data_IF_510545816634
#
_entry.id   IF_510545816634
#
_cell.length_a   1.000
_cell.length_b   1.000
_cell.length_c   1.000
_cell.angle_alpha   90.00
_cell.angle_beta   90.00
_cell.angle_gamma   90.00
#
_symmetry.space_group_name_H-M   'P 1'
#
loop_
_entity.id
_entity.type
_entity.pdbx_description
1 polymer ?
#
# COMPACT_ATOMS: atom_id res chain seq x y z
N UNK A 1 -53.51 61.48 -9.05
CA UNK A 1 -52.52 62.34 -8.58
C UNK A 1 -52.44 61.46 -7.02
N UNK A 2 -51.08 60.60 -6.92
CA UNK A 2 -50.90 59.68 -5.53
C UNK A 2 -51.07 58.56 -5.27
N UNK A 3 -50.09 57.80 -5.56
CA UNK A 3 -50.23 56.29 -5.40
C UNK A 3 -50.47 56.29 -3.67
N UNK A 4 -51.52 55.29 -3.74
CA UNK A 4 -51.17 54.11 -2.67
C UNK A 4 -50.29 54.17 -1.37
N UNK A 5 -50.74 53.81 -0.23
CA UNK A 5 -50.41 52.51 0.73
C UNK A 5 -51.65 52.20 1.72
N UNK A 6 -51.15 50.69 2.42
CA UNK A 6 -52.02 50.13 3.23
C UNK A 6 -53.00 48.79 2.95
N UNK A 7 -53.03 48.10 2.97
CA UNK A 7 -52.16 47.29 4.41
C UNK A 7 -53.07 45.72 4.75
N UNK A 8 -51.80 44.69 4.34
CA UNK A 8 -51.98 43.51 4.96
C UNK A 8 -53.18 42.48 4.73
N UNK A 9 -52.74 41.32 4.98
CA UNK A 9 -53.29 39.75 4.77
C UNK A 9 -54.14 39.23 3.61
N UNK A 10 -53.81 38.05 3.49
CA UNK A 10 -53.02 36.98 3.29
C UNK A 10 -52.97 35.94 2.62
N UNK A 11 -52.15 35.35 1.96
CA UNK A 11 -51.29 33.91 2.05
C UNK A 11 -51.52 32.78 0.94
N UNK A 12 -51.08 32.05 0.57
CA UNK A 12 -51.02 30.70 0.10
C UNK A 12 -51.21 31.29 -1.76
N UNK A 13 -49.94 30.97 -2.69
CA UNK A 13 -49.57 29.15 -3.12
C UNK A 13 -48.17 29.07 -3.50
N UNK A 14 -47.92 30.29 -3.83
CA UNK A 14 -46.20 30.50 -4.52
C UNK A 14 -44.98 29.86 -3.32
N UNK A 15 -44.91 29.06 -2.43
CA UNK A 15 -43.54 28.73 -1.30
C UNK A 15 -43.03 27.42 -1.82
N UNK A 16 -43.33 26.90 -3.19
CA UNK A 16 -42.68 25.77 -3.20
C UNK A 16 -41.63 25.62 -4.58
N UNK A 17 -40.51 26.69 -4.49
CA UNK A 17 -40.07 27.30 -6.01
C UNK A 17 -38.41 27.51 -5.88
N UNK A 18 -37.93 27.28 -4.46
CA UNK A 18 -36.51 27.72 -4.79
C UNK A 18 -35.93 27.23 -3.05
N UNK A 19 -35.97 26.19 -3.52
CA UNK A 19 -34.53 25.04 -2.39
C UNK A 19 -33.42 25.26 -2.65
N UNK A 20 -33.08 25.92 -2.44
CA UNK A 20 -31.00 25.88 -2.39
C UNK A 20 -30.61 25.29 -3.48
N UNK A 21 -29.72 25.53 -4.19
CA UNK A 21 -28.30 25.71 -5.00
C UNK A 21 -27.16 26.20 -4.07
N UNK A 22 -27.33 25.43 -3.22
CA UNK A 22 -26.35 25.54 -2.39
C UNK A 22 -25.35 24.37 -2.75
N UNK A 23 -24.63 24.96 -3.94
CA UNK A 23 -23.60 24.44 -4.73
C UNK A 23 -22.26 24.17 -3.66
N UNK A 24 -21.94 23.23 -3.00
CA UNK A 24 -20.86 23.13 -2.59
C UNK A 24 -19.88 23.02 -3.63
N UNK A 25 -19.55 24.22 -3.57
CA UNK A 25 -18.28 24.17 -4.69
C UNK A 25 -16.82 23.41 -3.99
N UNK A 26 -16.85 21.99 -3.88
CA UNK A 26 -15.62 21.28 -3.58
C UNK A 26 -14.77 21.96 -4.39
N UNK A 27 -13.53 23.18 -3.44
CA UNK A 27 -12.83 23.77 -4.17
C UNK A 27 -11.58 22.62 -4.27
N UNK A 28 -11.25 22.44 -5.52
CA UNK A 28 -10.72 21.57 -5.83
C UNK A 28 -9.14 21.83 -5.21
N UNK A 29 -8.57 20.94 -4.20
CA UNK A 29 -7.59 20.89 -3.13
C UNK A 29 -6.23 21.15 -3.37
N UNK A 30 -6.55 21.14 -5.17
CA UNK A 30 -5.23 20.85 -6.09
C UNK A 30 -5.46 22.03 -7.08
N UNK A 31 -4.15 23.04 -6.58
CA UNK A 31 -3.83 23.95 -7.51
C UNK A 31 -2.72 23.58 -8.69
N UNK A 32 -3.50 23.57 -9.82
CA UNK A 32 -2.04 23.38 -10.86
C UNK A 32 -1.24 24.65 -10.77
N UNK A 33 -0.07 25.03 -10.44
CA UNK A 33 1.08 26.57 -10.13
C UNK A 33 2.00 25.64 -11.59
N UNK A 34 2.87 26.44 -12.42
CA UNK A 34 4.04 26.59 -12.78
C UNK A 34 4.78 27.43 -12.21
N UNK A 35 5.72 26.96 -12.44
CA UNK A 35 6.94 26.64 -11.24
C UNK A 35 8.00 26.30 -11.72
N UNK A 36 9.38 27.38 -11.39
CA UNK A 36 10.62 27.22 -12.07
C UNK A 36 11.78 26.90 -10.95
N UNK A 37 12.53 25.61 -11.32
CA UNK A 37 13.60 25.57 -10.35
C UNK A 37 14.83 25.99 -10.73
N UNK A 38 15.18 26.67 -9.16
CA UNK A 38 16.64 27.57 -8.76
C UNK A 38 17.93 26.93 -8.51
N UNK A 39 18.32 25.91 -9.46
CA UNK A 39 19.52 25.00 -8.50
C UNK A 39 20.67 26.32 -8.19
N UNK A 40 20.91 27.37 -9.02
CA UNK A 40 21.83 28.80 -9.04
C UNK A 40 21.09 29.50 -7.85
N UNK A 41 20.78 29.16 -7.06
CA UNK A 41 19.90 30.17 -5.72
C UNK A 41 21.12 29.27 -4.57
N UNK A 42 21.13 29.92 -3.84
CA UNK A 42 22.59 29.88 -2.75
C UNK A 42 21.88 30.14 -1.50
N UNK A 43 21.50 28.96 -0.42
CA UNK A 43 20.76 29.00 0.56
C UNK A 43 21.44 29.18 2.01
N UNK A 44 21.43 29.97 2.76
CA UNK A 44 22.22 30.50 3.76
C UNK A 44 21.33 30.07 5.30
N UNK A 45 21.63 29.14 6.23
CA UNK A 45 20.87 28.91 7.52
C UNK A 45 22.04 29.07 8.45
N UNK A 46 21.48 30.33 9.64
CA UNK A 46 22.52 30.79 10.84
C UNK A 46 23.69 30.80 10.33
N UNK A 47 23.72 31.57 9.07
CA UNK A 47 25.06 32.39 8.42
C UNK A 47 26.14 30.84 7.35
N UNK A 48 25.92 29.84 7.90
CA UNK A 48 26.68 28.88 7.25
C UNK A 48 25.79 28.95 5.74
N UNK A 49 26.35 28.38 4.29
CA UNK A 49 25.63 28.19 3.04
C UNK A 49 25.79 26.50 3.18
N UNK A 50 24.21 26.14 2.87
CA UNK A 50 23.80 24.90 2.82
C UNK A 50 23.38 24.19 1.39
N UNK A 51 23.87 23.38 1.02
CA UNK A 51 23.56 22.59 -0.10
C UNK A 51 22.46 21.83 -0.06
N UNK A 52 21.25 21.60 -0.63
CA UNK A 52 20.28 21.19 -0.41
C UNK A 52 20.08 19.78 -1.36
N UNK A 53 19.61 18.91 -1.48
CA UNK A 53 19.37 17.69 -2.61
C UNK A 53 18.61 18.39 -3.55
N UNK A 54 17.37 18.77 -2.59
CA UNK A 54 16.00 19.67 -3.94
C UNK A 54 16.08 21.05 -3.84
N UNK A 55 16.31 21.15 -4.75
CA UNK A 55 16.82 22.99 -5.35
C UNK A 55 15.76 23.98 -5.07
N UNK A 56 15.76 25.08 -4.76
CA UNK A 56 14.42 25.54 -4.77
C UNK A 56 14.04 26.01 -5.49
N UNK A 57 12.55 26.20 -5.03
CA UNK A 57 10.83 26.48 -6.32
C UNK A 57 10.84 27.84 -6.34
N UNK A 58 10.58 28.58 -6.84
CA UNK A 58 10.24 29.63 -7.49
C UNK A 58 8.81 30.07 -7.97
N UNK A 59 7.89 29.94 -7.57
CA UNK A 59 6.44 30.27 -8.10
C UNK A 59 5.76 31.68 -7.36
N UNK A 60 5.20 32.43 -8.70
CA UNK A 60 4.95 33.98 -8.52
C UNK A 60 5.89 35.40 -7.24
N UNK A 61 7.20 34.71 -8.02
CA UNK A 61 8.16 35.32 -6.79
C UNK A 61 8.51 35.15 -5.26
N UNK A 62 7.50 33.99 -5.49
CA UNK A 62 8.26 33.73 -3.72
C UNK A 62 8.87 32.52 -4.23
N UNK A 63 10.22 32.60 -2.81
CA UNK A 63 10.57 30.90 -2.49
C UNK A 63 10.57 29.88 -2.22
N UNK A 64 10.27 28.93 -2.12
CA UNK A 64 9.36 27.89 -1.61
C UNK A 64 10.87 26.59 -1.61
N UNK A 65 10.93 26.04 -0.37
CA UNK A 65 12.49 25.69 0.12
C UNK A 65 12.00 24.33 0.63
N UNK A 66 12.61 23.18 0.46
CA UNK A 66 11.86 21.49 0.94
C UNK A 66 12.28 22.07 2.71
N UNK A 67 11.22 21.84 3.13
CA UNK A 67 11.01 22.12 4.61
C UNK A 67 11.75 20.59 5.51
N UNK A 68 11.84 19.27 5.10
CA UNK A 68 12.55 18.45 5.59
C UNK A 68 13.88 18.94 5.61
N UNK A 69 14.38 19.43 4.81
CA UNK A 69 15.84 19.48 4.18
C UNK A 69 16.16 20.76 5.50
N UNK A 70 15.46 21.73 5.24
CA UNK A 70 15.64 22.60 6.19
C UNK A 70 15.47 22.38 8.12
N UNK A 71 14.61 21.48 8.32
CA UNK A 71 14.54 20.88 9.78
C UNK A 71 15.95 20.31 10.16
N UNK A 72 16.73 19.85 9.05
CA UNK A 72 18.29 19.61 9.81
C UNK A 72 18.82 20.34 9.98
N UNK A 73 19.14 21.47 9.40
CA UNK A 73 19.85 22.68 9.56
C UNK A 73 19.32 23.04 10.69
N UNK A 74 18.39 23.97 10.96
CA UNK A 74 17.56 24.35 12.04
C UNK A 74 17.19 23.19 13.24
N UNK A 75 18.32 22.26 13.55
CA UNK A 75 18.07 21.25 14.81
C UNK A 75 16.70 20.71 15.00
N UNK A 76 15.97 20.49 13.60
CA UNK A 76 14.16 20.30 14.33
C UNK A 76 13.99 18.99 13.23
N UNK A 77 13.00 18.86 13.92
CA UNK A 77 12.36 17.39 13.05
C UNK A 77 11.14 17.59 12.41
N UNK A 78 11.06 17.06 10.93
CA UNK A 78 9.83 17.52 10.81
C UNK A 78 8.74 16.23 10.30
N UNK A 79 7.68 16.40 10.87
CA UNK A 79 6.52 14.94 10.80
C UNK A 79 5.65 15.17 10.02
N UNK A 80 5.67 14.82 8.86
CA UNK A 80 4.16 14.32 7.98
C UNK A 80 3.36 13.79 9.06
N UNK A 81 1.87 14.39 9.20
CA UNK A 81 0.46 13.52 9.82
C UNK A 81 -0.23 13.74 8.76
N UNK A 82 -0.28 12.46 8.29
CA UNK A 82 -1.41 12.68 6.83
C UNK A 82 -3.40 12.65 6.91
N UNK A 83 -3.51 12.24 8.33
CA UNK A 83 -4.54 12.21 9.02
C UNK A 83 -5.14 13.46 8.51
N UNK A 84 -4.42 14.64 9.22
CA UNK A 84 -4.69 15.89 9.22
C UNK A 84 -4.18 16.47 8.12
N UNK A 85 -3.57 16.43 7.33
CA UNK A 85 -2.55 16.79 6.27
C UNK A 85 -1.55 18.26 6.82
N UNK A 86 -1.09 17.25 8.17
CA UNK A 86 -0.47 18.53 8.62
C UNK A 86 1.11 18.56 8.89
N UNK A 87 1.99 19.50 8.58
CA UNK A 87 3.55 19.13 8.71
C UNK A 87 3.51 20.02 9.99
N UNK A 88 4.29 19.23 11.05
CA UNK A 88 4.80 19.34 12.48
C UNK A 88 6.43 19.76 11.82
N UNK A 89 6.58 20.66 12.65
CA UNK A 89 8.33 21.06 12.45
C UNK A 89 8.58 21.40 14.15
N UNK A 90 9.33 20.56 14.25
CA UNK A 90 9.43 20.58 16.06
C UNK A 90 11.44 20.68 17.02
N UNK A 91 11.23 21.79 17.02
CA UNK A 91 12.83 22.05 17.20
C UNK A 91 12.94 21.21 17.86
N UNK A 92 14.96 20.66 18.35
CA UNK A 92 15.63 19.82 19.07
C UNK A 92 15.54 20.07 20.45
N UNK A 93 14.99 20.59 21.54
CA UNK A 93 15.55 21.09 22.36
C UNK A 93 15.80 20.03 23.36
N UNK A 94 15.67 19.03 23.58
CA UNK A 94 16.63 17.70 24.74
C UNK A 94 16.95 16.55 23.50
N UNK A 95 18.16 15.91 24.33
CA UNK A 95 18.83 14.86 23.62
C UNK A 95 17.88 13.78 23.47
N UNK A 96 16.94 13.48 24.34
CA UNK A 96 15.78 12.91 24.62
C UNK A 96 15.07 12.35 23.57
N UNK A 97 14.70 13.72 22.72
CA UNK A 97 13.57 13.92 21.37
C UNK A 97 14.64 13.08 20.44
N UNK A 98 13.34 12.85 19.51
CA UNK A 98 13.94 11.52 18.82
C UNK A 98 14.92 12.66 17.24
N UNK A 99 15.73 11.85 16.83
CA UNK A 99 16.96 12.77 15.98
C UNK A 99 16.29 12.72 14.99
N UNK A 100 15.50 12.00 14.13
CA UNK A 100 14.87 11.64 13.07
C UNK A 100 13.58 12.18 13.08
N UNK A 101 12.93 12.50 12.17
CA UNK A 101 11.33 12.26 11.82
C UNK A 101 10.85 10.86 11.45
N UNK A 102 9.62 10.79 11.82
CA UNK A 102 8.60 9.50 11.56
C UNK A 102 9.00 9.02 10.29
N UNK A 103 10.09 8.53 9.61
CA UNK A 103 10.04 8.29 8.83
C UNK A 103 9.29 7.64 7.85
N UNK A 104 7.99 8.07 6.54
CA UNK A 104 7.25 7.23 5.81
C UNK A 104 5.72 7.44 6.64
N UNK A 105 4.99 8.72 7.22
CA UNK A 105 4.01 7.89 7.29
C UNK A 105 2.75 7.58 5.76
N UNK A 106 2.88 6.31 5.88
CA UNK A 106 2.22 5.79 4.66
C UNK A 106 0.66 6.19 5.50
N UNK A 107 0.47 5.90 4.01
CA UNK A 107 -1.63 5.22 4.05
C UNK A 107 -1.76 4.40 4.84
N UNK A 108 -2.30 3.89 5.86
CA UNK A 108 -2.70 2.81 6.33
C UNK A 108 -4.14 2.55 5.26
N UNK A 109 -4.01 0.86 5.14
CA UNK A 109 -4.82 0.09 4.39
C UNK A 109 -5.81 -0.95 5.20
N UNK A 110 -6.16 -1.46 4.76
CA UNK A 110 -6.65 -3.20 5.12
C UNK A 110 -6.73 -3.87 4.12
N UNK A 111 -6.54 -5.50 4.68
CA UNK A 111 -6.90 -6.11 3.16
C UNK A 111 -8.54 -6.22 3.29
N UNK A 112 -9.36 -6.41 2.04
CA UNK A 112 -10.45 -6.05 1.90
C UNK A 112 -11.01 -6.85 1.21
N UNK A 113 -9.93 -7.29 0.11
CA UNK A 113 -10.69 -8.55 -1.34
C UNK A 113 -8.58 -8.58 -1.85
N UNK A 114 -8.19 -9.24 -0.61
CA UNK A 114 -6.44 -9.71 -1.24
C UNK A 114 -6.73 -10.91 -2.54
N UNK A 115 -6.22 -10.73 -3.78
CA UNK A 115 -5.88 -11.76 -4.50
C UNK A 115 -4.82 -11.40 -5.28
N UNK A 116 -4.05 -13.07 -5.44
CA UNK A 116 -2.99 -13.02 -6.21
C UNK A 116 -3.17 -13.74 -7.61
N UNK A 117 -2.33 -13.09 -8.48
CA UNK A 117 -2.36 -13.53 -10.17
C UNK A 117 -0.87 -14.00 -10.51
N UNK A 118 -0.43 -14.39 -11.43
CA UNK A 118 0.97 -13.53 -12.04
C UNK A 118 0.21 -12.99 -13.43
N UNK A 119 0.87 -12.01 -13.50
CA UNK A 119 0.85 -10.90 -14.52
C UNK A 119 1.81 -11.06 -15.14
N UNK A 120 1.23 -10.40 -16.63
CA UNK A 120 2.47 -10.44 -17.89
C UNK A 120 2.58 -8.89 -17.77
N UNK A 121 4.59 -8.90 -17.54
CA UNK A 121 4.79 -7.28 -17.40
C UNK A 121 5.89 -7.24 -18.58
N UNK A 122 6.59 -6.14 -19.52
CA UNK A 122 7.73 -6.04 -20.30
C UNK A 122 8.48 -7.70 -20.49
N UNK A 123 7.33 -8.50 -20.51
CA UNK A 123 8.43 -9.94 -21.50
C UNK A 123 8.29 -11.06 -20.24
N UNK A 124 8.43 -10.19 -19.09
CA UNK A 124 7.84 -10.90 -17.69
C UNK A 124 6.61 -11.84 -17.44
N UNK A 125 6.66 -12.36 -16.73
CA UNK A 125 5.85 -13.16 -15.66
C UNK A 125 5.91 -12.85 -14.77
N UNK A 126 4.88 -12.37 -13.52
CA UNK A 126 5.65 -12.43 -11.94
C UNK A 126 4.16 -12.71 -11.28
N UNK A 127 4.15 -13.34 -10.41
CA UNK A 127 3.36 -13.27 -9.03
C UNK A 127 3.13 -12.01 -8.06
N UNK A 128 2.27 -11.64 -8.16
CA UNK A 128 1.67 -10.13 -7.66
C UNK A 128 0.52 -10.65 -6.43
N UNK A 129 0.56 -10.54 -5.45
CA UNK A 129 -0.84 -10.12 -4.70
C UNK A 129 -0.57 -8.44 -4.81
N UNK A 130 -2.46 -8.81 -4.76
CA UNK A 130 -3.26 -7.33 -4.78
C UNK A 130 -4.07 -7.49 -4.01
N UNK A 131 -4.66 -6.55 -3.31
CA UNK A 131 -6.23 -5.87 -2.75
C UNK A 131 -6.91 -4.79 -3.31
N UNK A 132 -7.81 -5.34 -3.55
CA UNK A 132 -8.44 -4.70 -3.85
C UNK A 132 -9.53 -3.97 -3.16
N UNK A 133 -9.83 -2.85 -3.31
CA UNK A 133 -10.44 -1.97 -2.09
C UNK A 133 -11.46 -1.08 -2.46
N UNK A 134 -12.91 -0.59 -1.50
CA UNK A 134 -13.44 0.64 -2.63
C UNK A 134 -13.26 1.61 -3.47
N UNK A 135 -12.05 2.09 -3.16
CA UNK A 135 -11.20 3.38 -3.52
C UNK A 135 -10.77 2.73 -5.01
N UNK A 136 -9.54 1.59 -4.94
CA UNK A 136 -8.85 1.63 -5.91
C UNK A 136 -8.16 0.03 -5.54
N UNK A 137 -7.86 -0.34 -6.26
CA UNK A 137 -6.52 -1.62 -6.55
C UNK A 137 -5.28 -1.06 -5.77
N UNK A 138 -4.67 -1.78 -4.72
CA UNK A 138 -3.10 -2.16 -4.48
C UNK A 138 -2.40 -2.76 -4.71
N UNK A 139 -1.22 -2.88 -5.01
CA UNK A 139 -0.42 -3.89 -5.70
C UNK A 139 0.68 -3.97 -4.49
N UNK A 140 1.17 -4.73 -3.79
CA UNK A 140 2.44 -4.99 -2.78
C UNK A 140 3.73 -4.68 -3.46
N UNK A 141 4.24 -3.89 -2.97
CA UNK A 141 5.45 -2.98 -2.84
C UNK A 141 6.12 -4.27 -3.58
N UNK A 142 6.56 -4.96 -2.57
CA UNK A 142 7.62 -6.30 -2.96
C UNK A 142 7.31 -6.90 -4.54
N UNK A 143 6.16 -7.03 -4.77
CA UNK A 143 6.12 -7.89 -5.90
C UNK A 143 6.29 -6.51 -7.28
N UNK A 144 5.70 -5.16 -7.48
CA UNK A 144 6.05 -4.28 -8.10
C UNK A 144 7.43 -3.71 -8.49
N UNK A 145 8.18 -3.85 -7.41
CA UNK A 145 9.35 -3.83 -7.48
C UNK A 145 10.36 -4.58 -7.90
N UNK A 146 9.54 -6.11 -7.74
CA UNK A 146 10.56 -7.09 -8.64
C UNK A 146 10.14 -7.46 -10.33
N UNK A 147 9.14 -7.09 -10.37
CA UNK A 147 8.60 -6.27 -12.11
C UNK A 147 9.39 -5.53 -12.33
N UNK A 148 10.59 -4.66 -11.63
CA UNK A 148 11.24 -3.71 -12.46
C UNK A 148 10.59 -2.79 -12.45
N UNK A 149 9.37 -2.18 -11.70
CA UNK A 149 9.19 -0.64 -11.81
C UNK A 149 10.12 0.32 -11.22
N UNK A 150 10.03 1.81 -11.26
CA UNK A 150 10.67 2.06 -10.36
C UNK A 150 8.97 2.64 -9.42
N UNK A 151 9.64 2.85 -8.27
CA UNK A 151 8.28 2.93 -7.32
C UNK A 151 9.45 3.96 -5.97
N UNK A 152 10.12 4.65 -6.97
CA UNK A 152 11.35 6.04 -5.78
C UNK A 152 10.60 7.16 -6.52
N UNK A 153 9.73 7.50 -5.16
CA UNK A 153 8.74 8.97 -5.31
C UNK A 153 7.44 8.53 -5.49
N UNK A 154 6.85 7.45 -5.38
CA UNK A 154 5.37 6.68 -5.43
C UNK A 154 5.05 6.96 -4.15
N UNK A 155 3.74 7.25 -3.79
CA UNK A 155 3.21 6.99 -2.63
C UNK A 155 2.72 5.63 -2.19
N UNK A 156 2.82 5.04 -0.91
CA UNK A 156 3.19 3.96 -0.62
C UNK A 156 1.89 3.62 0.56
N UNK A 157 1.06 3.04 0.95
CA UNK A 157 0.46 2.55 1.62
C UNK A 157 1.10 1.35 2.44
N UNK A 158 0.67 1.33 4.09
CA UNK A 158 1.19 -0.16 4.57
C UNK A 158 -0.02 -1.06 5.07
N UNK A 159 -0.02 -2.20 4.90
CA UNK A 159 -1.13 -2.66 5.21
C UNK A 159 -1.25 -3.12 6.85
N UNK A 160 -2.56 -2.64 7.50
CA UNK A 160 -2.60 -2.82 8.82
C UNK A 160 -2.25 -4.52 9.33
N UNK A 161 -2.27 -5.36 8.92
CA UNK A 161 -2.60 -6.83 9.62
C UNK A 161 -1.14 -7.54 9.30
N UNK A 162 -0.72 -7.60 7.89
CA UNK A 162 0.38 -8.04 7.10
C UNK A 162 1.99 -7.46 7.36
N UNK A 163 1.39 -6.15 7.67
CA UNK A 163 2.63 -5.44 7.78
C UNK A 163 3.58 -4.49 6.60
N UNK A 164 3.03 -5.18 5.10
CA UNK A 164 3.52 -4.86 4.27
C UNK A 164 3.36 -3.79 3.65
N UNK A 165 4.11 -3.29 2.66
CA UNK A 165 3.89 -2.15 1.83
C UNK A 165 3.82 -2.03 0.46
N UNK A 166 2.64 -1.46 0.26
CA UNK A 166 1.37 -1.39 -0.74
C UNK A 166 1.88 0.02 -2.05
N UNK A 167 1.49 -0.04 -3.21
CA UNK A 167 1.18 0.96 -4.04
C UNK A 167 0.07 0.96 -4.36
N UNK A 168 -0.58 1.85 -4.50
CA UNK A 168 -1.91 2.38 -5.41
C UNK A 168 -1.92 2.11 -6.77
N UNK A 169 -2.91 2.23 -7.50
CA UNK A 169 -3.14 2.34 -9.33
C UNK A 169 -2.72 3.47 -9.92
N UNK A 170 -3.62 4.16 -9.23
CA UNK A 170 -3.13 5.71 -9.43
C UNK A 170 -1.63 6.10 -8.85
N UNK A 171 -0.86 5.69 -8.27
CA UNK A 171 0.27 5.81 -8.08
C UNK A 171 0.88 5.36 -9.37
N UNK A 172 0.63 4.17 -9.79
CA UNK A 172 1.41 2.75 -10.56
C UNK A 172 1.10 3.50 -12.32
N UNK A 173 -0.08 3.97 -12.45
CA UNK A 173 -0.10 4.50 -13.40
C UNK A 173 0.81 5.83 -13.97
N UNK A 174 1.24 6.08 -13.23
CA UNK A 174 2.13 7.40 -13.42
C UNK A 174 3.44 6.90 -13.84
N UNK A 175 3.99 5.28 -13.41
CA UNK A 175 5.22 4.92 -13.75
C UNK A 175 5.20 3.21 -14.96
N UNK A 176 3.98 3.07 -15.12
CA UNK A 176 3.46 1.75 -15.86
C UNK A 176 3.61 2.58 -17.72
N UNK A 177 3.42 3.54 -18.00
CA UNK A 177 3.23 4.41 -19.12
C UNK A 177 1.58 3.68 -19.77
N UNK A 178 2.80 3.65 -21.61
CA UNK A 178 1.31 2.93 -22.11
C UNK A 178 1.25 1.44 -22.02
N UNK A 179 1.93 0.69 -21.74
CA UNK A 179 1.88 -0.92 -21.10
C UNK A 179 1.58 -1.03 -20.03
N UNK A 180 0.62 -1.16 -19.08
CA UNK A 180 0.96 -1.58 -17.72
C UNK A 180 0.55 -3.28 -17.83
N UNK A 181 0.92 -3.76 -16.67
CA UNK A 181 1.21 -5.09 -16.04
C UNK A 181 -0.53 -5.95 -16.40
N UNK A 182 -0.55 -7.22 -17.11
CA UNK A 182 -1.67 -7.37 -17.94
C UNK A 182 -2.08 -9.04 -16.94
N UNK A 183 -2.86 -9.92 -16.70
CA UNK A 183 -3.48 -10.78 -16.04
C UNK A 183 -2.51 -11.94 -17.28
N UNK A 184 -1.59 -12.75 -16.71
CA UNK A 184 -1.20 -14.05 -17.51
C UNK A 184 -2.06 -15.15 -18.04
N UNK A 185 -2.38 -15.13 -19.02
CA UNK A 185 -3.17 -15.96 -19.86
C UNK A 185 -2.95 -17.52 -19.64
N UNK A 186 -1.40 -17.67 -19.96
CA UNK A 186 -0.41 -18.83 -20.16
C UNK A 186 -0.41 -19.48 -19.01
N UNK A 187 -0.16 -18.92 -17.48
CA UNK A 187 0.06 -19.78 -16.22
C UNK A 187 -1.40 -19.78 -15.32
N UNK A 188 -1.99 -21.26 -15.65
CA UNK A 188 -2.99 -20.85 -14.88
C UNK A 188 -3.00 -21.88 -13.50
N UNK A 189 -2.37 -20.97 -12.85
CA UNK A 189 -1.70 -21.61 -11.32
C UNK A 189 -2.90 -20.72 -10.14
N UNK A 190 -3.59 -22.00 -9.74
CA UNK A 190 -4.60 -21.25 -8.68
C UNK A 190 -4.30 -20.58 -7.73
N UNK A 191 -2.70 -21.43 -7.03
CA UNK A 191 -2.26 -21.03 -6.10
C UNK A 191 -0.97 -20.34 -6.54
N UNK A 192 -0.69 -19.16 -5.93
CA UNK A 192 0.57 -18.35 -6.76
C UNK A 192 1.87 -18.52 -5.76
N UNK A 193 3.00 -18.74 -6.06
CA UNK A 193 4.05 -19.04 -5.31
C UNK A 193 4.92 -18.28 -6.04
N UNK A 194 5.51 -17.44 -4.96
CA UNK A 194 6.64 -16.44 -5.55
C UNK A 194 8.18 -17.07 -4.82
N UNK A 195 8.84 -16.94 -6.10
CA UNK A 195 10.55 -16.67 -5.55
C UNK A 195 10.93 -18.85 -5.48
N UNK A 196 9.65 -19.25 -5.62
CA UNK A 196 10.36 -20.77 -6.28
C UNK A 196 10.11 -21.23 -7.72
N UNK A 197 11.47 -22.09 -7.99
CA UNK A 197 11.22 -22.46 -9.60
C UNK A 197 11.82 -23.93 -9.79
N UNK A 198 11.72 -25.06 -8.52
CA UNK A 198 11.91 -25.82 -8.55
C UNK A 198 10.27 -26.78 -8.55
N UNK A 199 10.28 -27.19 -9.83
CA UNK A 199 8.78 -27.89 -10.44
C UNK A 199 8.45 -28.88 -9.43
N UNK A 200 9.43 -29.59 -8.58
CA UNK A 200 8.91 -30.57 -7.51
C UNK A 200 8.77 -30.08 -5.85
N UNK A 201 8.96 -28.81 -5.77
CA UNK A 201 8.79 -27.83 -4.61
C UNK A 201 7.34 -27.44 -5.02
N UNK A 202 7.55 -26.77 -5.99
CA UNK A 202 5.91 -26.28 -6.38
C UNK A 202 4.95 -27.27 -6.49
N UNK A 203 5.31 -28.28 -6.40
CA UNK A 203 4.03 -29.48 -6.55
C UNK A 203 3.63 -29.36 -5.51
N UNK A 204 4.87 -29.74 -5.05
CA UNK A 204 4.70 -30.73 -2.87
C UNK A 204 4.02 -29.64 -2.18
N UNK A 205 4.08 -27.79 -2.31
CA UNK A 205 3.25 -26.72 -2.14
C UNK A 205 2.22 -26.70 -2.48
N UNK A 206 1.76 -27.08 -3.41
CA UNK A 206 0.35 -27.06 -4.18
C UNK A 206 -0.70 -28.28 -3.46
N UNK A 207 0.00 -29.16 -3.54
CA UNK A 207 -0.82 -30.41 -3.03
C UNK A 207 -0.86 -30.26 -1.34
N UNK A 208 0.05 -29.89 -0.64
CA UNK A 208 0.03 -29.58 0.91
C UNK A 208 -1.61 -28.73 0.58
N UNK A 209 -1.17 -27.18 -0.02
CA UNK A 209 -2.74 -26.50 0.15
C UNK A 209 -3.61 -26.55 -0.42
N UNK A 210 -4.06 -27.66 -1.73
CA UNK A 210 -4.83 -28.71 -1.70
C UNK A 210 -5.63 -29.30 -0.57
N UNK A 211 -5.13 -29.75 -0.39
CA UNK A 211 -5.05 -31.28 1.07
C UNK A 211 -5.89 -30.24 2.15
N UNK A 212 -5.79 -28.86 2.63
CA UNK A 212 -6.71 -27.80 3.11
C UNK A 212 -7.46 -27.20 3.04
N UNK A 213 -7.60 -26.57 1.48
CA UNK A 213 -9.12 -25.61 1.27
C UNK A 213 -10.40 -26.34 2.04
N UNK A 214 -10.18 -27.44 2.36
CA UNK A 214 -11.65 -28.00 2.94
C UNK A 214 -11.46 -28.91 3.98
N UNK A 215 -11.86 -28.83 4.91
CA UNK A 215 -11.24 -30.05 6.28
C UNK A 215 -12.82 -29.80 7.10
N UNK A 216 -12.63 -30.61 8.15
CA UNK A 216 -13.71 -30.69 9.29
C UNK A 216 -12.92 -30.91 10.76
N UNK A 217 -13.33 -30.56 11.83
CA UNK A 217 -12.90 -30.35 13.05
C UNK A 217 -14.34 -30.67 13.74
N UNK A 218 -14.58 -31.56 15.08
CA UNK A 218 -15.37 -31.59 15.35
C UNK A 218 -16.82 -31.25 15.07
N UNK A 219 -16.83 -31.75 13.67
CA UNK A 219 -17.97 -31.52 13.13
C UNK A 219 -18.52 -29.68 12.59
N UNK A 220 -17.35 -28.89 12.76
CA UNK A 220 -17.27 -27.57 12.24
C UNK A 220 -16.19 -27.63 10.55
N UNK A 221 -17.00 -27.11 9.63
CA UNK A 221 -16.31 -27.17 8.75
C UNK A 221 -15.54 -25.60 8.34
N UNK A 222 -14.13 -25.93 7.73
CA UNK A 222 -12.89 -25.22 7.63
C UNK A 222 -13.13 -24.81 6.09
N UNK A 223 -12.99 -23.97 5.22
CA UNK A 223 -12.54 -23.42 4.40
C UNK A 223 -11.60 -22.28 4.09
N UNK A 224 -10.67 -22.79 3.61
CA UNK A 224 -9.21 -22.51 3.37
C UNK A 224 -8.99 -21.65 1.79
N UNK A 225 -8.99 -20.40 1.58
CA UNK A 225 -8.22 -19.74 0.45
C UNK A 225 -7.11 -19.15 0.51
N UNK A 226 -5.94 -20.22 -0.07
CA UNK A 226 -4.35 -19.91 -0.55
C UNK A 226 -4.87 -18.06 -0.90
N UNK A 227 -3.79 -17.28 -0.38
CA UNK A 227 -3.67 -15.86 -0.94
C UNK A 227 -2.19 -15.90 -1.90
N UNK A 228 -1.48 -16.07 -1.11
CA UNK A 228 0.01 -16.33 -1.71
C UNK A 228 0.97 -17.11 -0.94
N UNK A 229 2.14 -18.00 -1.38
CA UNK A 229 2.74 -18.61 -0.60
C UNK A 229 4.55 -17.40 -1.26
N UNK A 230 5.24 -17.26 -0.26
CA UNK A 230 6.50 -16.94 -0.48
C UNK A 230 8.10 -17.18 -0.10
N UNK A 231 8.60 -17.68 -0.90
CA UNK A 231 10.00 -18.13 -0.37
C UNK A 231 10.63 -17.56 0.62
N UNK A 232 11.26 -17.59 1.67
CA UNK A 232 12.10 -17.24 2.60
C UNK A 232 13.47 -17.20 2.04
N UNK A 233 14.31 -16.71 2.44
CA UNK A 233 15.66 -16.70 2.65
C UNK A 233 16.31 -18.02 3.26
N UNK A 234 15.39 -18.71 4.44
CA UNK A 234 15.96 -19.99 5.23
C UNK A 234 15.48 -20.77 3.93
N UNK A 235 16.45 -21.75 4.03
CA UNK A 235 16.45 -23.09 2.71
C UNK A 235 14.87 -23.48 2.70
N UNK A 236 14.16 -24.13 2.04
CA UNK A 236 13.08 -24.65 2.15
C UNK A 236 11.84 -24.34 3.14
N UNK A 237 11.62 -22.90 3.06
CA UNK A 237 11.04 -22.30 3.91
C UNK A 237 10.46 -21.24 3.23
N UNK A 238 8.47 -20.81 3.92
CA UNK A 238 8.32 -20.35 3.05
C UNK A 238 7.50 -19.39 3.74
N UNK A 239 6.78 -18.59 3.49
CA UNK A 239 5.63 -17.60 4.18
C UNK A 239 3.78 -17.99 3.62
N UNK A 240 3.23 -18.59 4.12
CA UNK A 240 2.14 -18.73 3.38
C UNK A 240 1.04 -17.75 3.94
N UNK A 241 -0.02 -17.00 3.18
CA UNK A 241 -0.93 -16.34 3.61
C UNK A 241 -2.12 -16.60 2.69
N UNK A 242 -3.05 -16.54 3.87
CA UNK A 242 -4.50 -17.43 3.81
C UNK A 242 -5.97 -16.88 4.41
N UNK A 243 -6.80 -16.80 3.88
CA UNK A 243 -7.91 -16.31 4.27
C UNK A 243 -8.25 -17.71 4.87
N UNK A 244 -9.26 -18.04 6.06
CA UNK A 244 -10.30 -19.30 6.13
C UNK A 244 -11.13 -18.93 7.20
N UNK A 245 -12.56 -19.17 6.99
CA UNK A 245 -13.50 -18.21 7.48
C UNK A 245 -13.64 -16.91 7.84
N UNK A 246 -13.32 -16.38 6.45
CA UNK A 246 -13.20 -14.73 7.02
C UNK A 246 -11.96 -13.93 7.93
N UNK A 247 -11.50 -14.85 8.34
CA UNK A 247 -10.00 -14.16 9.01
C UNK A 247 -8.86 -14.65 8.14
N UNK A 248 -7.97 -13.56 8.44
CA UNK A 248 -6.79 -13.80 7.39
C UNK A 248 -5.32 -14.22 8.65
N UNK A 249 -4.67 -15.08 8.19
CA UNK A 249 -4.06 -15.83 8.75
C UNK A 249 -2.66 -15.98 7.65
N UNK A 250 -1.13 -16.41 8.81
CA UNK A 250 -0.18 -16.56 8.48
C UNK A 250 0.44 -17.46 9.00
N UNK A 251 0.80 -18.35 8.25
CA UNK A 251 1.91 -19.57 8.22
C UNK A 251 3.54 -20.14 7.64
N UNK A 252 4.06 -20.41 8.52
CA UNK A 252 5.30 -20.47 8.09
C UNK A 252 5.34 -22.23 7.64
N UNK A 253 5.60 -22.24 6.12
CA UNK A 253 5.93 -23.71 5.50
C UNK A 253 6.72 -24.67 5.27
N UNK A 254 7.54 -25.85 5.59
CA UNK A 254 9.10 -26.07 5.79
C UNK A 254 8.94 -27.43 4.97
N UNK A 255 9.82 -27.56 3.93
CA UNK A 255 9.71 -28.45 3.02
C UNK A 255 11.16 -29.37 3.38
N UNK A 256 10.64 -30.85 3.77
CA UNK A 256 11.91 -31.58 4.04
C UNK A 256 12.25 -32.22 3.14
N UNK A 257 13.37 -32.58 2.37
CA UNK A 257 13.56 -33.50 1.36
C UNK A 257 13.21 -35.10 1.96
N UNK A 258 12.81 -35.64 0.83
CA UNK A 258 12.67 -37.41 1.11
C UNK A 258 12.75 -38.23 -0.06
N UNK A 259 13.38 -39.23 0.26
CA UNK A 259 13.46 -40.43 -0.84
C UNK A 259 12.51 -41.46 -1.15
N UNK A 260 12.21 -41.78 -2.31
CA UNK A 260 10.95 -42.48 -2.40
C UNK A 260 12.30 -44.24 -2.74
N UNK A 261 12.18 -44.72 -1.55
CA UNK A 261 12.52 -46.90 -1.99
C UNK A 261 12.46 -46.54 -3.46
N UNK A 262 13.48 -46.79 -3.89
CA UNK A 262 13.39 -47.39 -5.36
C UNK A 262 12.85 -46.72 -6.81
N UNK A 263 13.35 -44.92 -6.25
CA UNK A 263 13.18 -43.97 -7.48
C UNK A 263 14.65 -42.99 -6.83
N UNK A 264 14.95 -42.48 -7.18
CA UNK A 264 15.92 -41.54 -7.51
C UNK A 264 15.39 -40.26 -7.52
N UNK A 265 14.83 -39.42 -7.46
CA UNK A 265 14.01 -38.27 -7.73
C UNK A 265 13.66 -38.02 -6.21
N UNK A 266 13.69 -36.89 -6.05
CA UNK A 266 13.92 -35.99 -4.81
C UNK A 266 12.74 -35.95 -4.27
N UNK A 267 11.48 -36.32 -3.43
CA UNK A 267 10.38 -35.47 -3.52
C UNK A 267 10.33 -34.69 -1.94
N UNK A 268 9.46 -34.10 -1.91
CA UNK A 268 9.32 -33.30 -0.64
C UNK A 268 8.09 -33.43 0.35
N UNK A 269 8.38 -33.63 1.90
CA UNK A 269 6.74 -33.44 2.48
C UNK A 269 6.96 -31.89 3.21
N UNK A 270 6.02 -31.40 3.38
CA UNK A 270 5.69 -29.88 4.04
C UNK A 270 5.15 -30.56 5.06
N UNK A 271 5.56 -29.72 5.90
CA UNK A 271 5.50 -28.88 7.37
C UNK A 271 4.99 -27.68 7.25
N UNK A 272 4.18 -27.51 8.46
CA UNK A 272 3.70 -26.11 8.73
C UNK A 272 4.24 -25.59 10.06
N UNK A 273 4.04 -24.27 10.71
CA UNK A 273 3.75 -23.99 11.73
C UNK A 273 2.35 -23.70 12.11
N UNK A 274 2.12 -23.72 13.22
CA UNK A 274 1.01 -22.95 13.63
C UNK A 274 0.50 -21.70 13.28
N UNK A 275 -0.86 -21.75 12.52
CA UNK A 275 -1.49 -20.73 11.64
C UNK A 275 -1.31 -19.75 13.31
N UNK A 276 -1.11 -18.07 12.75
CA UNK A 276 -1.38 -17.19 13.11
C UNK A 276 -2.47 -16.38 12.86
N UNK A 277 -3.31 -15.81 13.68
CA UNK A 277 -4.20 -14.75 13.15
C UNK A 277 -3.80 -13.76 13.18
N UNK A 278 -3.60 -12.81 12.24
CA UNK A 278 -3.02 -11.61 12.00
C UNK A 278 -3.94 -10.34 12.20
N UNK A 279 -5.50 -10.66 12.56
CA UNK A 279 -5.65 -9.67 12.98
C UNK A 279 -6.47 -9.26 14.23
N UNK A 280 -6.00 -10.39 15.05
CA UNK A 280 -6.27 -10.51 16.56
C UNK A 280 -5.03 -9.29 16.73
N UNK A 281 -4.91 -8.11 17.41
CA UNK A 281 -3.71 -7.84 18.36
C UNK A 281 -3.20 -8.43 18.85
N UNK A 282 -1.85 -8.96 19.50
CA UNK A 282 -1.26 -9.33 20.18
C UNK A 282 -1.57 -8.94 21.63
N UNK A 283 -2.24 -9.72 22.36
CA UNK A 283 -2.31 -9.33 24.06
C UNK A 283 -0.71 -9.63 24.15
N UNK A 284 0.10 -8.26 24.48
CA UNK A 284 1.33 -8.54 25.21
C UNK A 284 1.14 -9.46 26.27
N UNK A 285 1.93 -10.47 26.11
CA UNK A 285 2.55 -11.51 27.53
C UNK A 285 3.67 -10.78 27.60
#
# INVERSE_FOLDING_TARGET
>A
MKLSRMSKIGIAVAVMGTCFTAGVYAQDVLQRVDAYLRPDFKVVVGGQNIQLANPPLIYNNTSYLPVKELGGYLNAVVNWQESTKTIYVNPRINENQPAQGNETNYTEIVLQSPYAYYMDYRGGTFPVLMNMTVDQNYYRLADVTRMGVDTSGLRKAKEKYTQELYVGESELNKVWGNQPPQPSYTIYEPIVISGETDTVKLKALRDYVESFRYYQINQTAYYSTPLIIDKLPEENTYSYLLNENNHYYKTTLKLTQTFIIGNNTPNYVVGSSNKEDIEVTPVNR
#
